data_IF_787489711936
#
_entry.id   IF_787489711936
#
_cell.length_a   1.000
_cell.length_b   1.000
_cell.length_c   1.000
_cell.angle_alpha   90.00
_cell.angle_beta   90.00
_cell.angle_gamma   90.00
#
_symmetry.space_group_name_H-M   'P 1'
#
loop_
_entity.id
_entity.type
_entity.pdbx_description
1 polymer ?
#
# COMPACT_ATOMS: atom_id res chain seq x y z
N UNK A 1 -4.72 -7.57 21.50
CA UNK A 1 -2.89 -6.68 21.68
C UNK A 1 -2.09 -7.77 22.93
N UNK A 2 -0.39 -7.45 22.91
CA UNK A 2 0.41 -7.78 23.91
C UNK A 2 0.05 -7.98 25.73
N UNK A 3 -0.93 -6.86 25.57
CA UNK A 3 -1.52 -6.91 26.93
C UNK A 3 -2.65 -7.08 27.13
N UNK A 4 -3.23 -7.84 26.33
CA UNK A 4 -4.70 -8.32 26.59
C UNK A 4 -5.32 -7.37 26.16
N UNK A 5 -5.56 -5.92 26.01
CA UNK A 5 -6.42 -4.85 25.36
C UNK A 5 -6.99 -5.70 23.99
N UNK A 6 -8.59 -5.67 24.55
CA UNK A 6 -9.62 -5.91 23.14
C UNK A 6 -8.66 -4.84 21.86
N UNK A 7 -8.68 -5.04 20.57
CA UNK A 7 -8.30 -5.04 19.34
C UNK A 7 -9.54 -4.75 18.22
N UNK A 8 -9.57 -3.81 17.55
CA UNK A 8 -10.78 -4.51 16.23
C UNK A 8 -9.56 -5.19 15.48
N UNK A 9 -10.00 -5.49 14.22
CA UNK A 9 -9.22 -6.06 13.48
C UNK A 9 -9.83 -6.48 12.14
N UNK A 10 -9.78 -6.14 10.71
CA UNK A 10 -10.42 -6.65 9.65
C UNK A 10 -11.11 -7.90 9.64
N UNK A 11 -11.85 -7.63 8.59
CA UNK A 11 -13.14 -9.13 8.60
C UNK A 11 -12.22 -9.87 7.83
N UNK A 12 -12.24 -11.23 8.07
CA UNK A 12 -11.02 -12.49 7.48
C UNK A 12 -9.46 -12.50 7.97
N UNK A 13 -9.23 -11.56 9.16
CA UNK A 13 -7.53 -11.33 9.72
C UNK A 13 -8.09 -13.04 9.99
N UNK A 14 -6.56 -13.26 9.96
CA UNK A 14 -6.72 -14.96 10.22
C UNK A 14 -5.98 -14.70 12.07
N UNK A 15 -6.47 -15.49 12.68
CA UNK A 15 -5.34 -15.59 13.72
C UNK A 15 -5.73 -17.13 14.23
N UNK A 16 -5.70 -18.15 13.23
CA UNK A 16 -5.10 -19.50 13.68
C UNK A 16 -3.69 -20.14 13.03
N UNK A 17 -3.08 -20.35 13.84
CA UNK A 17 -1.51 -20.68 13.54
C UNK A 17 -1.86 -21.86 13.04
N UNK A 18 -0.76 -21.79 12.07
CA UNK A 18 -0.39 -23.36 11.34
C UNK A 18 0.38 -24.57 11.80
N UNK A 19 0.58 -25.73 11.13
CA UNK A 19 1.18 -26.25 11.77
C UNK A 19 2.51 -26.51 11.62
N UNK A 20 3.33 -25.80 11.18
CA UNK A 20 4.58 -25.25 10.98
C UNK A 20 4.79 -23.70 11.58
N UNK A 21 4.53 -23.75 12.75
CA UNK A 21 4.28 -22.31 13.30
C UNK A 21 3.62 -20.90 13.27
N UNK A 22 3.58 -20.81 11.96
CA UNK A 22 3.13 -19.20 11.65
C UNK A 22 1.59 -19.02 11.31
N UNK A 23 1.24 -17.60 11.65
CA UNK A 23 0.44 -17.10 10.62
C UNK A 23 0.44 -16.61 9.80
N UNK A 24 -0.62 -16.64 8.91
CA UNK A 24 -0.73 -16.16 7.51
C UNK A 24 -1.71 -15.38 7.30
N UNK A 25 -1.22 -14.28 6.42
CA UNK A 25 -2.18 -13.21 6.15
C UNK A 25 -2.22 -13.26 5.09
N UNK A 26 -3.71 -13.30 4.67
CA UNK A 26 -4.27 -13.58 2.83
C UNK A 26 -4.73 -12.59 2.14
N UNK A 27 -4.50 -12.30 1.19
CA UNK A 27 -4.87 -10.89 0.17
C UNK A 27 -6.44 -11.10 0.91
N UNK A 28 -6.99 -9.54 1.27
CA UNK A 28 -8.68 -9.27 1.66
C UNK A 28 -8.77 -10.48 2.71
N UNK A 29 -8.35 -11.41 3.48
CA UNK A 29 -8.49 -12.48 4.18
C UNK A 29 -9.19 -13.50 3.30
N UNK A 30 -9.46 -13.31 2.17
CA UNK A 30 -9.41 -14.91 1.40
C UNK A 30 -8.31 -15.74 1.23
N UNK A 31 -8.77 -17.16 1.86
CA UNK A 31 -8.09 -17.87 2.50
C UNK A 31 -7.84 -19.19 0.99
N UNK A 32 -8.34 -19.00 -0.12
CA UNK A 32 -8.96 -19.69 -0.80
C UNK A 32 -7.38 -18.98 -2.24
N UNK A 33 -7.11 -18.06 -1.78
CA UNK A 33 -5.75 -18.03 -2.47
C UNK A 33 -4.34 -17.87 -2.09
N UNK A 34 -3.44 -18.29 -2.40
CA UNK A 34 -2.13 -17.97 -1.53
C UNK A 34 -1.70 -17.38 -0.44
N UNK A 35 -1.27 -17.14 0.69
CA UNK A 35 -1.19 -16.46 1.69
C UNK A 35 0.10 -15.06 0.65
N UNK A 36 -0.21 -14.31 1.68
CA UNK A 36 0.65 -13.01 1.25
C UNK A 36 1.65 -12.33 1.82
N UNK A 37 1.47 -12.76 3.55
CA UNK A 37 2.50 -12.53 4.28
C UNK A 37 2.13 -13.41 5.67
N UNK A 38 3.37 -13.85 6.42
CA UNK A 38 3.42 -14.87 7.32
C UNK A 38 4.12 -14.12 8.67
N UNK A 39 3.73 -13.82 9.89
CA UNK A 39 4.28 -14.10 11.30
C UNK A 39 4.79 -15.12 11.79
N UNK A 40 5.86 -15.45 12.65
CA UNK A 40 6.09 -16.67 13.61
C UNK A 40 4.44 -16.02 14.80
N UNK A 41 3.99 -17.30 15.10
CA UNK A 41 3.21 -16.94 16.62
C UNK A 41 3.37 -16.13 17.59
N UNK A 42 4.75 -16.21 17.74
CA UNK A 42 5.09 -14.79 18.94
C UNK A 42 5.72 -13.62 18.50
N UNK A 43 5.48 -13.48 17.35
CA UNK A 43 6.06 -12.63 16.15
C UNK A 43 4.98 -11.10 16.57
N UNK A 44 5.63 -9.89 15.93
CA UNK A 44 4.57 -8.88 16.19
C UNK A 44 4.26 -8.49 14.76
N UNK A 45 5.07 -8.71 13.40
CA UNK A 45 4.98 -8.13 12.50
C UNK A 45 4.95 -9.66 11.28
N UNK A 46 3.72 -9.31 9.89
CA UNK A 46 4.07 -10.18 9.21
C UNK A 46 5.09 -9.54 8.12
N UNK A 47 5.70 -11.12 8.25
CA UNK A 47 6.36 -10.62 6.68
C UNK A 47 5.96 -11.16 5.21
N UNK A 48 6.45 -10.07 4.25
CA UNK A 48 5.66 -10.22 3.18
C UNK A 48 6.24 -11.47 2.67
N UNK A 49 5.40 -13.02 1.80
CA UNK A 49 5.88 -13.94 1.74
C UNK A 49 5.90 -13.34 -0.55
N UNK A 50 7.21 -13.40 -0.51
CA UNK A 50 7.37 -13.69 -1.94
C UNK A 50 6.23 -13.62 -3.20
N UNK A 51 5.88 -13.17 -3.92
CA UNK A 51 4.95 -14.03 -4.66
C UNK A 51 5.31 -14.23 -6.22
N UNK A 52 6.46 -13.56 -6.45
CA UNK A 52 7.54 -12.87 -7.82
C UNK A 52 6.70 -13.35 -9.00
N UNK A 53 6.07 -13.41 -9.62
CA UNK A 53 6.00 -14.26 -11.51
C UNK A 53 7.05 -15.04 -12.03
N UNK A 54 7.42 -14.97 -12.78
CA UNK A 54 8.23 -15.13 -14.08
C UNK A 54 8.11 -14.19 -14.94
N UNK A 55 8.76 -12.86 -15.45
CA UNK A 55 9.03 -12.00 -16.06
C UNK A 55 9.81 -11.83 -16.90
N UNK A 56 9.48 -11.28 -17.91
CA UNK A 56 10.66 -10.82 -19.09
C UNK A 56 10.15 -9.43 -19.63
N UNK A 57 10.93 -8.67 -20.05
CA UNK A 57 10.97 -7.13 -20.51
C UNK A 57 9.32 -6.72 -21.59
N UNK A 58 9.30 -7.58 -22.05
CA UNK A 58 7.92 -7.59 -22.99
C UNK A 58 6.71 -8.05 -22.41
N UNK A 59 7.07 -8.39 -20.80
CA UNK A 59 5.27 -8.56 -20.09
C UNK A 59 5.57 -7.44 -19.15
N UNK A 60 6.27 -6.32 -18.94
CA UNK A 60 5.95 -5.66 -18.02
C UNK A 60 5.19 -4.61 -18.82
N UNK A 61 4.07 -4.29 -17.87
CA UNK A 61 3.28 -3.03 -18.41
C UNK A 61 2.63 -2.38 -16.97
N UNK A 62 3.49 -1.34 -16.92
CA UNK A 62 2.93 -0.23 -15.56
C UNK A 62 1.71 0.20 -15.29
N UNK A 63 0.74 -0.23 -16.47
CA UNK A 63 -0.98 0.02 -16.25
C UNK A 63 -1.33 -1.15 -15.32
N UNK A 64 -1.35 -2.28 -15.40
CA UNK A 64 -1.30 -3.81 -15.15
C UNK A 64 -0.59 -3.77 -13.42
N UNK A 65 0.41 -3.56 -13.44
CA UNK A 65 0.97 -3.17 -11.92
C UNK A 65 0.45 -2.41 -11.15
N UNK A 66 -0.04 -0.99 -11.46
CA UNK A 66 -1.01 0.26 -10.86
C UNK A 66 -2.74 0.14 -10.54
N UNK A 67 -3.22 -0.91 -11.58
CA UNK A 67 -4.50 -1.04 -11.75
C UNK A 67 -4.84 -2.10 -10.53
N UNK A 68 -3.64 -3.14 -10.07
CA UNK A 68 -3.91 -4.33 -8.98
C UNK A 68 -4.17 -3.53 -7.72
N UNK A 69 -3.90 -2.02 -7.53
CA UNK A 69 -3.79 -1.47 -6.44
C UNK A 69 -4.27 -0.03 -5.91
N UNK A 70 -4.68 0.55 -7.51
CA UNK A 70 -4.62 2.13 -7.29
C UNK A 70 -5.92 2.14 -8.57
N UNK A 71 -6.57 3.04 -7.62
CA UNK A 71 -8.01 3.22 -8.75
C UNK A 71 -8.59 4.34 -8.29
N UNK A 72 -8.87 5.41 -9.60
CA UNK A 72 -9.30 6.84 -8.65
C UNK A 72 -11.04 6.34 -8.06
N UNK A 73 -10.93 7.28 -6.76
CA UNK A 73 -11.86 6.81 -5.64
C UNK A 73 -13.61 6.65 -6.63
N UNK A 74 -14.09 6.10 -5.74
CA UNK A 74 -15.51 5.81 -6.14
C UNK A 74 -16.35 6.65 -5.00
N UNK A 75 -17.47 6.48 -6.00
CA UNK A 75 -18.93 7.40 -5.10
C UNK A 75 -19.29 7.38 -3.63
N UNK A 76 -19.05 5.45 -3.77
CA UNK A 76 -18.87 4.73 -1.70
C UNK A 76 -18.24 5.50 -1.15
N UNK A 77 -16.71 5.61 -1.59
CA UNK A 77 -15.43 6.28 -0.85
C UNK A 77 -15.53 7.41 -0.78
N UNK A 78 -16.22 8.04 -1.14
CA UNK A 78 -15.91 9.39 -1.23
C UNK A 78 -17.14 9.96 0.01
N UNK A 79 -18.30 9.37 -0.46
CA UNK A 79 -19.93 9.50 0.48
C UNK A 79 -19.16 9.00 2.11
N UNK A 80 -18.34 8.11 2.15
CA UNK A 80 -17.68 7.29 3.31
C UNK A 80 -16.86 8.26 3.94
N UNK A 81 -15.92 9.38 2.77
CA UNK A 81 -14.77 10.16 3.59
C UNK A 81 -15.22 11.58 4.02
N UNK A 82 -16.98 11.93 3.35
CA UNK A 82 -17.35 13.17 3.40
C UNK A 82 -18.16 12.87 5.21
N UNK A 83 -19.25 11.90 5.08
CA UNK A 83 -18.94 11.36 6.60
C UNK A 83 -18.71 11.27 7.48
N UNK A 84 -17.39 10.42 7.55
CA UNK A 84 -16.67 10.65 8.54
C UNK A 84 -15.54 12.06 9.18
N UNK A 85 -15.44 12.33 8.28
CA UNK A 85 -15.15 13.99 8.15
C UNK A 85 -16.31 14.93 8.73
N UNK A 86 -17.13 14.91 8.69
CA UNK A 86 -18.11 15.63 8.87
C UNK A 86 -18.45 15.37 10.37
N UNK A 87 -18.66 13.14 10.82
CA UNK A 87 -19.02 13.06 12.20
C UNK A 87 -17.99 13.59 13.08
N UNK A 88 -16.36 13.56 12.54
CA UNK A 88 -15.68 13.92 13.38
C UNK A 88 -15.39 15.46 13.79
N UNK A 89 -15.83 16.28 12.77
CA UNK A 89 -15.74 17.79 12.42
C UNK A 89 -16.41 18.08 13.76
N UNK A 90 -17.81 17.59 13.47
CA UNK A 90 -19.07 18.00 14.70
C UNK A 90 -18.72 17.40 16.44
N UNK A 91 -17.67 16.53 16.51
CA UNK A 91 -17.51 15.61 17.37
C UNK A 91 -16.82 16.43 18.11
N UNK A 92 -15.85 17.33 17.96
CA UNK A 92 -14.77 17.93 18.22
C UNK A 92 -14.24 19.45 17.92
N UNK A 93 -13.69 19.59 18.80
CA UNK A 93 -13.05 21.42 18.70
C UNK A 93 -11.65 21.08 18.00
N UNK A 94 -11.12 19.90 18.17
CA UNK A 94 -10.04 19.92 17.61
C UNK A 94 -9.73 20.04 15.94
N UNK A 95 -8.32 20.56 15.74
CA UNK A 95 -8.03 20.25 14.63
C UNK A 95 -8.30 18.81 13.69
N UNK A 96 -8.92 18.98 12.54
CA UNK A 96 -8.52 17.42 11.80
C UNK A 96 -7.29 17.48 10.92
N UNK A 97 -6.13 16.13 10.92
CA UNK A 97 -5.39 15.53 10.07
C UNK A 97 -6.12 14.65 9.10
N UNK A 98 -6.38 14.54 7.91
CA UNK A 98 -6.84 14.00 7.02
C UNK A 98 -5.39 12.61 6.49
N UNK A 99 -5.57 11.50 6.53
CA UNK A 99 -5.19 10.65 5.73
C UNK A 99 -5.44 10.35 4.55
N UNK A 100 -4.29 10.91 3.44
CA UNK A 100 -5.15 11.13 1.60
C UNK A 100 -4.84 9.37 1.41
N UNK A 101 -3.54 8.77 1.55
CA UNK A 101 -3.29 7.39 2.03
C UNK A 101 -2.80 6.84 -0.23
N UNK A 102 -2.84 7.78 -0.73
CA UNK A 102 -2.25 7.92 -2.22
C UNK A 102 -0.68 8.60 -2.66
N UNK A 103 -0.30 8.73 -2.20
CA UNK A 103 1.07 10.02 -1.62
C UNK A 103 2.25 8.62 -1.64
N UNK A 104 2.23 7.62 -1.48
CA UNK A 104 3.33 6.36 -1.24
C UNK A 104 3.80 5.61 -2.18
N UNK A 105 4.26 6.71 -3.23
CA UNK A 105 4.76 6.41 -5.02
C UNK A 105 6.21 5.57 -4.63
N UNK A 106 6.18 4.40 -5.07
CA UNK A 106 7.33 3.50 -4.80
C UNK A 106 7.63 3.12 -2.99
N UNK A 107 6.39 2.87 -2.52
CA UNK A 107 6.81 2.63 -1.15
C UNK A 107 6.92 1.05 -1.26
N UNK A 108 8.15 0.78 -0.99
CA UNK A 108 8.66 -0.35 -0.50
C UNK A 108 7.86 -1.99 -0.09
N UNK A 109 7.20 -0.97 0.90
CA UNK A 109 6.43 -2.00 1.94
C UNK A 109 4.85 -2.62 0.93
N UNK A 110 4.41 -1.65 -0.36
CA UNK A 110 3.33 -1.61 -1.21
C UNK A 110 4.09 -2.60 -2.18
N UNK A 111 5.58 -2.96 -2.56
CA UNK A 111 6.08 -3.48 -3.91
C UNK A 111 5.04 -4.78 -3.82
N UNK A 112 5.26 -5.77 -2.58
CA UNK A 112 4.82 -6.88 -2.71
C UNK A 112 3.11 -7.11 -2.61
N UNK A 113 2.46 -6.26 -2.89
CA UNK A 113 0.55 -6.37 -3.29
C UNK A 113 0.69 -7.54 -2.09
N UNK A 114 0.18 -7.19 -0.47
CA UNK A 114 -0.34 -7.59 -0.26
C UNK A 114 -1.54 -8.14 0.37
N UNK A 115 -2.50 -7.22 -0.49
CA UNK A 115 -3.93 -7.10 -0.82
C UNK A 115 -4.38 -8.07 -2.25
N UNK A 116 -3.17 -8.35 -2.52
CA UNK A 116 -3.49 -8.90 -4.09
C UNK A 116 -3.33 -10.21 -4.50
N UNK A 117 -4.61 -10.74 -5.19
CA UNK A 117 -4.60 -11.82 -5.16
C UNK A 117 -3.40 -12.83 -5.57
N UNK A 118 -3.12 -12.69 -7.17
CA UNK A 118 -2.22 -12.53 -7.72
C UNK A 118 -1.88 -11.29 -8.95
N UNK A 119 -0.64 -11.06 -7.55
CA UNK A 119 0.22 -9.80 -8.15
C UNK A 119 0.75 -9.88 -9.22
N UNK A 120 0.84 -8.85 -10.02
CA UNK A 120 1.72 -8.95 -11.85
C UNK A 120 2.73 -7.74 -11.68
N UNK A 121 3.85 -7.96 -12.52
CA UNK A 121 4.73 -7.15 -12.75
C UNK A 121 5.63 -7.37 -11.50
N UNK A 122 6.58 -6.42 -11.34
CA UNK A 122 7.58 -6.73 -10.31
C UNK A 122 7.73 -6.82 -8.93
N UNK A 123 7.39 -7.38 -8.53
CA UNK A 123 6.80 -7.68 -7.08
C UNK A 123 7.99 -7.87 -6.12
N UNK A 124 8.78 -8.74 -5.96
CA UNK A 124 9.86 -8.94 -5.16
C UNK A 124 10.89 -7.52 -5.20
N UNK A 125 10.80 -7.28 -3.64
CA UNK A 125 11.77 -6.18 -3.28
C UNK A 125 13.12 -5.90 -3.91
N UNK A 126 13.84 -6.99 -4.04
CA UNK A 126 15.44 -6.91 -4.91
C UNK A 126 15.25 -6.55 -6.18
N UNK A 127 13.83 -6.77 -7.09
CA UNK A 127 14.08 -7.55 -8.31
C UNK A 127 13.28 -5.73 -8.77
N UNK A 128 12.30 -5.17 -7.74
CA UNK A 128 12.30 -3.68 -8.36
C UNK A 128 13.47 -2.76 -7.60
N UNK A 129 14.14 -2.78 -7.08
CA UNK A 129 15.18 -2.01 -6.91
C UNK A 129 16.56 -2.07 -8.03
N UNK A 130 16.53 -3.34 -8.56
CA UNK A 130 17.72 -3.63 -9.70
C UNK A 130 16.58 -2.67 -11.00
N UNK A 131 15.20 -3.24 -11.18
CA UNK A 131 14.39 -2.42 -11.74
C UNK A 131 14.90 -0.86 -12.39
N UNK A 132 14.95 -0.48 -11.14
CA UNK A 132 15.32 1.03 -11.53
C UNK A 132 16.45 1.40 -12.29
N UNK A 133 17.33 0.32 -12.65
CA UNK A 133 18.67 0.37 -13.39
C UNK A 133 18.38 0.19 -14.65
N UNK A 134 17.23 -1.36 -14.64
CA UNK A 134 17.71 -2.39 -15.70
C UNK A 134 16.11 -1.89 -16.11
N UNK A 135 14.87 -1.12 -15.99
CA UNK A 135 14.11 -1.29 -16.67
C UNK A 135 13.50 0.40 -16.42
N UNK A 136 13.84 1.33 -16.37
CA UNK A 136 13.96 2.78 -15.81
C UNK A 136 12.03 3.01 -16.34
N UNK A 137 12.20 2.89 -17.13
CA UNK A 137 10.77 3.22 -18.21
C UNK A 137 9.66 2.76 -17.49
N UNK A 138 9.92 1.35 -17.21
CA UNK A 138 8.90 0.63 -16.42
C UNK A 138 8.26 1.66 -15.06
N UNK A 139 9.39 1.69 -14.13
CA UNK A 139 9.64 2.19 -13.32
C UNK A 139 8.82 3.54 -13.45
N UNK A 140 9.33 4.38 -14.11
CA UNK A 140 9.24 5.84 -14.53
C UNK A 140 7.10 5.75 -14.93
N UNK A 141 7.25 4.64 -15.79
CA UNK A 141 6.11 4.71 -16.13
C UNK A 141 4.20 4.32 -14.91
N UNK A 142 5.25 3.72 -14.15
CA UNK A 142 4.30 2.82 -12.79
C UNK A 142 4.40 4.32 -12.19
N UNK A 143 5.35 5.43 -11.90
CA UNK A 143 5.61 6.83 -10.91
C UNK A 143 4.18 7.53 -11.55
N UNK A 144 4.29 7.89 -12.81
CA UNK A 144 3.74 8.47 -13.82
C UNK A 144 1.85 8.29 -13.57
N UNK A 145 1.38 6.90 -13.86
CA UNK A 145 0.44 6.05 -13.95
C UNK A 145 -0.30 6.41 -12.17
N UNK A 146 0.70 6.53 -11.24
CA UNK A 146 0.21 6.57 -9.60
C UNK A 146 -0.26 7.98 -9.65
N UNK A 147 0.85 9.29 -10.32
CA UNK A 147 0.66 10.47 -10.01
C UNK A 147 -0.53 10.92 -11.07
N UNK A 148 -0.79 10.38 -12.16
CA UNK A 148 -2.35 10.73 -12.56
C UNK A 148 -3.66 10.53 -11.48
N UNK A 149 -3.60 8.81 -11.16
CA UNK A 149 -4.84 8.68 -10.27
C UNK A 149 -4.58 9.51 -9.03
N UNK A 150 -3.66 9.23 -8.55
CA UNK A 150 -3.42 10.33 -6.78
C UNK A 150 -3.69 12.23 -7.42
N UNK A 151 -3.06 12.74 -8.38
CA UNK A 151 -3.88 14.10 -8.69
C UNK A 151 -5.51 13.83 -8.78
N UNK A 152 -5.92 13.16 -9.20
CA UNK A 152 -7.58 12.74 -9.57
C UNK A 152 -7.91 12.84 -8.25
N UNK A 153 -7.22 11.81 -7.38
CA UNK A 153 -8.06 11.40 -6.22
C UNK A 153 -8.08 12.69 -5.21
N UNK A 154 -6.93 13.67 -5.29
CA UNK A 154 -7.09 14.73 -4.28
C UNK A 154 -7.57 15.55 -4.26
N UNK A 155 -8.10 15.81 -5.38
CA UNK A 155 -9.03 16.77 -6.08
C UNK A 155 -10.52 16.52 -5.66
N UNK A 156 -10.73 15.07 -5.88
CA UNK A 156 -12.04 14.39 -5.24
C UNK A 156 -11.76 14.54 -3.75
N UNK A 157 -10.81 13.81 -3.31
CA UNK A 157 -11.03 13.71 -1.61
C UNK A 157 -10.89 15.43 -0.90
N UNK A 158 -10.37 16.51 -1.69
CA UNK A 158 -10.69 17.74 -1.42
C UNK A 158 -12.27 18.31 -1.64
N UNK A 159 -12.64 17.87 -2.62
CA UNK A 159 -14.71 18.04 -2.65
C UNK A 159 -15.32 17.41 -1.36
N UNK A 160 -14.55 16.02 -1.12
CA UNK A 160 -15.21 15.26 -0.57
C UNK A 160 -15.21 15.71 1.51
N UNK A 161 -14.06 16.33 1.14
CA UNK A 161 -13.70 16.81 3.00
C UNK A 161 -14.08 18.40 3.30
N UNK A 162 -13.79 18.97 2.35
CA UNK A 162 -13.91 20.74 1.87
C UNK A 162 -12.61 20.92 3.35
N UNK A 163 -12.96 22.12 3.77
CA UNK A 163 -12.59 22.53 5.06
C UNK A 163 -12.53 22.34 6.75
N UNK A 164 -13.12 21.01 6.13
CA UNK A 164 -13.22 19.80 7.86
C UNK A 164 -11.69 19.54 8.18
N UNK A 165 -11.05 19.36 7.26
CA UNK A 165 -9.84 19.05 7.27
C UNK A 165 -8.65 19.83 7.08
N UNK A 166 -7.77 20.53 8.17
CA UNK A 166 -6.86 21.59 8.23
C UNK A 166 -5.43 21.06 7.36
N UNK A 167 -5.12 19.61 7.15
CA UNK A 167 -3.77 19.28 6.69
C UNK A 167 -4.24 17.62 6.32
N UNK A 168 -3.63 17.46 5.04
CA UNK A 168 -3.52 15.56 4.79
C UNK A 168 -1.66 15.20 5.42
N UNK A 169 -1.93 14.06 5.85
CA UNK A 169 -0.48 13.50 6.08
C UNK A 169 -0.21 12.82 4.64
N UNK A 170 1.13 13.14 4.40
CA UNK A 170 1.84 12.88 3.22
C UNK A 170 2.86 11.93 3.69
N UNK A 171 2.88 10.31 3.44
CA UNK A 171 3.83 10.00 3.46
C UNK A 171 5.04 9.03 2.22
N UNK A 172 6.27 9.14 2.55
CA UNK A 172 7.09 8.69 1.38
C UNK A 172 7.34 7.09 1.79
N UNK A 173 8.53 7.05 1.46
CA UNK A 173 8.54 5.32 1.42
C UNK A 173 10.84 5.69 1.93
N UNK A 174 11.04 4.49 2.23
CA UNK A 174 12.32 4.13 2.21
C UNK A 174 13.48 4.00 1.39
N UNK A 175 14.02 4.80 1.14
CA UNK A 175 15.27 4.92 -0.18
C UNK A 175 16.94 4.32 0.39
N UNK A 176 16.89 4.22 1.25
CA UNK A 176 17.48 3.62 2.47
C UNK A 176 17.68 2.88 3.66
N UNK A 177 18.67 2.24 3.89
CA UNK A 177 18.99 1.29 5.37
C UNK A 177 20.31 2.53 6.72
N UNK A 178 20.37 1.73 7.77
CA UNK A 178 21.27 2.62 8.56
C UNK A 178 22.69 2.42 7.66
N UNK A 179 22.92 1.63 6.76
CA UNK A 179 24.34 1.86 6.19
C UNK A 179 24.25 2.49 4.58
N UNK A 180 23.25 2.66 4.03
CA UNK A 180 23.36 3.67 2.90
C UNK A 180 22.09 3.33 2.21
N UNK A 181 22.29 4.17 0.95
CA UNK A 181 20.77 4.21 -0.15
C UNK A 181 20.86 2.87 -0.51
N UNK A 182 19.36 2.30 -1.04
CA UNK A 182 19.08 1.08 -1.88
C UNK A 182 19.33 1.56 -3.18
N UNK A 183 19.18 3.05 -3.83
CA UNK A 183 19.22 3.61 -4.52
C UNK A 183 20.32 4.20 -5.33
N UNK A 184 21.27 4.81 -6.56
CA UNK A 184 21.64 5.68 -6.55
C UNK A 184 21.01 7.34 -6.75
N UNK A 185 21.66 8.41 -5.55
CA UNK A 185 21.43 9.54 -6.02
C UNK A 185 20.75 10.12 -7.32
N UNK A 186 21.10 9.82 -8.49
CA UNK A 186 21.01 9.70 -9.74
C UNK A 186 19.91 9.10 -10.35
N UNK A 187 19.57 7.80 -9.76
CA UNK A 187 18.61 7.22 -10.14
C UNK A 187 17.31 7.33 -9.40
N UNK A 188 17.23 8.30 -8.25
CA UNK A 188 15.97 9.31 -7.08
C UNK A 188 16.11 10.40 -7.95
N UNK A 189 16.51 11.05 -8.71
CA UNK A 189 15.86 12.34 -9.27
C UNK A 189 15.66 12.33 -10.59
#
# INVERSE_FOLDING_TARGET
SYDGTPVLVPEGFNTRVASDGYLYQYPNGDQTVPPSGRMPAEGFYHDAVERQQPFDESTLDPDEWVSDMYHVYTDEELRLLEERSRTLYESTSRAIIGNFGQSSFGDIALVPGLNVAYPKGIRAVADWYMATVLYPDYIKGIFERQLEIALKNLELYHQAVGERIVAIFVSGTDFGSQTGPFISPRSYR
#
